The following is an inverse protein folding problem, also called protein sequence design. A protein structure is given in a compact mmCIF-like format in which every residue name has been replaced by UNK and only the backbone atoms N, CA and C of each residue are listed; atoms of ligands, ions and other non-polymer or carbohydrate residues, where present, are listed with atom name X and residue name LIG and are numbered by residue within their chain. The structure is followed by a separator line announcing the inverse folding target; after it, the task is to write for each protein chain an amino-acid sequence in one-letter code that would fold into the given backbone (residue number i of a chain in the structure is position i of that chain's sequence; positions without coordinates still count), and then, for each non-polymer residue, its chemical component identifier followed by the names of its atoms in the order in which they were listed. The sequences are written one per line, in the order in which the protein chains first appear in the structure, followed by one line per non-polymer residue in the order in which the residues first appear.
data_IF_669347042910
#
_entry.id   IF_669347042910
#
_cell.length_a   1.000
_cell.length_b   1.000
_cell.length_c   1.000
_cell.angle_alpha   90.00
_cell.angle_beta   90.00
_cell.angle_gamma   90.00
#
_symmetry.space_group_name_H-M   'P 1'
#
loop_
_entity.id
_entity.type
_entity.pdbx_description
1 polymer ?
#
# COMPACT_ATOMS: atom_id res chain seq x y z
N UNK A 1 -0.35 1.86 0.81
CA UNK A 1 0.22 2.78 0.41
C UNK A 1 0.89 3.33 -0.13
N UNK A 2 1.29 4.35 -1.13
CA UNK A 2 1.62 5.06 -2.41
C UNK A 2 3.03 4.10 -3.22
N UNK A 3 4.36 3.74 -1.94
CA UNK A 3 5.05 2.89 -2.25
C UNK A 3 4.42 1.32 -2.97
N UNK A 4 3.41 1.05 -2.30
CA UNK A 4 2.81 -0.45 -2.74
C UNK A 4 2.16 -0.46 -4.26
N UNK A 5 1.43 0.81 -4.26
CA UNK A 5 0.88 1.49 -5.55
C UNK A 5 2.08 1.25 -7.00
N UNK A 6 3.35 1.99 -6.40
CA UNK A 6 4.33 2.32 -8.15
C UNK A 6 5.17 0.51 -7.56
N UNK A 7 5.14 -0.11 -6.57
CA UNK A 7 5.65 -1.87 -7.00
C UNK A 7 4.58 -2.56 -7.45
N UNK A 8 3.44 -2.22 -6.96
CA UNK A 8 2.19 -3.15 -7.89
C UNK A 8 2.27 -2.87 -9.45
N UNK A 9 1.98 -1.24 -9.84
CA UNK A 9 2.15 -0.92 -11.06
C UNK A 9 3.58 -1.51 -11.56
N UNK A 10 4.42 -1.52 -11.08
CA UNK A 10 5.79 -2.42 -12.30
C UNK A 10 5.64 -3.66 -11.85
N UNK A 11 5.00 -4.22 -11.05
CA UNK A 11 4.53 -5.81 -10.68
C UNK A 11 3.83 -5.99 -12.09
N UNK A 12 2.60 -5.09 -12.40
CA UNK A 12 1.36 -5.71 -14.03
C UNK A 12 3.07 -5.42 -14.59
N UNK A 13 3.37 -4.08 -14.71
CA UNK A 13 4.00 -3.51 -16.28
C UNK A 13 5.12 -5.10 -16.41
N UNK A 14 6.01 -5.50 -15.71
CA UNK A 14 6.27 -6.87 -15.98
C UNK A 14 5.79 -8.04 -16.24
N UNK A 15 4.75 -8.36 -16.10
CA UNK A 15 4.00 -9.63 -16.26
C UNK A 15 3.23 -8.64 -17.63
N UNK A 16 2.71 -7.88 -17.83
CA UNK A 16 2.46 -7.26 -18.99
C UNK A 16 3.23 -7.65 -20.76
N UNK A 17 4.54 -7.69 -20.19
CA UNK A 17 5.53 -7.60 -21.13
C UNK A 17 5.41 -8.99 -21.88
N UNK A 18 5.11 -9.96 -21.51
CA UNK A 18 4.79 -11.56 -22.07
C UNK A 18 3.31 -11.91 -22.58
N UNK A 19 2.76 -10.94 -22.62
CA UNK A 19 1.14 -10.99 -22.50
C UNK A 19 0.80 -10.07 -23.93
N UNK A 20 -0.35 -10.87 -24.35
CA UNK A 20 -0.59 -10.48 -25.67
C UNK A 20 -2.01 -9.56 -25.50
N UNK A 21 -2.75 -10.61 -24.24
CA UNK A 21 -3.92 -10.12 -24.15
C UNK A 21 -4.12 -10.09 -22.45
N UNK A 22 -4.74 -9.50 -21.64
CA UNK A 22 -5.10 -9.23 -20.15
C UNK A 22 -5.82 -9.49 -19.94
N UNK A 23 -6.84 -10.26 -19.14
CA UNK A 23 -8.50 -10.56 -18.52
C UNK A 23 -8.58 -10.31 -17.30
N UNK A 24 -9.37 -9.71 -16.88
CA UNK A 24 -9.92 -9.05 -15.40
C UNK A 24 -10.87 -10.30 -15.20
N UNK A 25 -10.69 -11.01 -13.44
CA UNK A 25 -11.28 -12.09 -13.42
C UNK A 25 -12.94 -11.11 -11.89
N UNK A 26 -13.32 -12.50 -11.89
CA UNK A 26 -14.86 -11.82 -10.81
C UNK A 26 -14.18 -10.59 -9.46
N UNK A 27 -12.99 -10.84 -9.01
CA UNK A 27 -11.79 -10.15 -8.09
C UNK A 27 -11.34 -9.17 -8.04
N UNK A 28 -11.37 -8.63 -9.29
CA UNK A 28 -11.14 -7.65 -9.97
C UNK A 28 -9.74 -7.65 -10.19
N UNK A 29 -8.88 -9.00 -10.16
CA UNK A 29 -7.53 -9.77 -10.78
C UNK A 29 -7.14 -9.36 -12.39
N UNK A 30 -6.22 -9.16 -12.26
CA UNK A 30 -5.44 -9.52 -13.90
C UNK A 30 -4.66 -10.45 -14.04
N UNK A 31 -5.43 -11.21 -14.88
CA UNK A 31 -5.16 -12.64 -15.19
C UNK A 31 -3.40 -12.67 -16.62
N UNK A 32 -2.87 -13.32 -16.54
CA UNK A 32 -2.45 -13.25 -17.48
C UNK A 32 -1.98 -14.70 -18.15
N UNK A 33 -2.13 -14.79 -19.47
CA UNK A 33 -2.08 -15.89 -19.83
C UNK A 33 -0.51 -16.63 -19.82
N UNK A 34 0.76 -15.94 -19.99
CA UNK A 34 1.81 -16.29 -20.03
C UNK A 34 1.91 -16.02 -18.69
N UNK A 35 2.58 -16.98 -17.75
CA UNK A 35 3.17 -15.68 -16.37
C UNK A 35 4.66 -15.69 -17.22
N UNK A 36 5.11 -14.70 -16.02
CA UNK A 36 6.43 -13.88 -16.51
C UNK A 36 7.75 -14.93 -16.10
N UNK A 37 8.77 -14.14 -17.24
CA UNK A 37 10.29 -15.04 -17.25
C UNK A 37 10.55 -14.69 -15.82
N UNK A 38 11.94 -15.58 -15.64
CA UNK A 38 12.76 -15.38 -14.63
C UNK A 38 13.50 -13.68 -14.64
N UNK A 39 13.28 -12.95 -14.00
CA UNK A 39 13.96 -11.67 -13.86
C UNK A 39 15.72 -11.99 -14.51
N UNK A 40 15.69 -11.54 -15.80
CA UNK A 40 17.21 -11.28 -15.72
C UNK A 40 17.82 -9.80 -15.55
N UNK A 41 18.74 -9.33 -14.69
CA UNK A 41 18.85 -7.92 -14.19
C UNK A 41 19.29 -7.04 -15.58
N UNK A 42 20.47 -7.95 -16.35
CA UNK A 42 21.52 -7.42 -17.10
C UNK A 42 19.93 -6.75 -18.55
N UNK A 43 18.97 -7.62 -18.71
CA UNK A 43 17.54 -7.45 -19.69
C UNK A 43 16.48 -6.45 -19.49
N UNK A 44 17.22 -5.96 -17.78
CA UNK A 44 16.22 -4.44 -17.44
C UNK A 44 16.66 -3.11 -18.10
N UNK A 45 16.66 -2.53 -19.10
CA UNK A 45 16.83 -1.17 -19.68
C UNK A 45 16.72 -0.03 -18.58
N UNK A 46 15.58 0.33 -18.54
CA UNK A 46 15.25 1.32 -17.66
C UNK A 46 13.83 1.17 -17.32
N UNK A 47 13.42 1.46 -16.12
CA UNK A 47 12.01 1.60 -14.90
C UNK A 47 11.72 3.10 -15.02
N UNK A 48 10.95 3.76 -15.63
CA UNK A 48 10.68 5.36 -15.27
C UNK A 48 9.70 5.28 -14.66
N UNK A 49 9.09 6.37 -13.49
CA UNK A 49 8.24 6.34 -12.72
C UNK A 49 8.04 7.84 -12.74
N UNK A 50 6.70 7.97 -12.89
CA UNK A 50 6.64 9.20 -12.77
C UNK A 50 5.08 9.63 -11.96
N UNK A 51 4.88 10.06 -11.07
CA UNK A 51 3.69 10.61 -10.16
C UNK A 51 3.89 12.26 -10.09
N UNK A 52 2.17 12.37 -9.54
CA UNK A 52 1.73 13.64 -9.03
C UNK A 52 2.86 14.19 -7.75
N UNK A 53 2.58 15.13 -7.26
CA UNK A 53 3.45 15.60 -6.22
C UNK A 53 2.90 14.88 -4.72
N UNK A 54 1.49 15.04 -4.62
CA UNK A 54 1.42 14.54 -3.61
C UNK A 54 1.92 12.76 -3.12
N UNK A 55 1.62 11.85 -4.51
CA UNK A 55 2.40 10.50 -4.24
C UNK A 55 3.75 10.56 -4.35
N UNK A 56 4.64 10.92 -5.25
CA UNK A 56 5.80 11.85 -4.83
C UNK A 56 6.51 12.33 -3.19
N UNK A 57 5.38 12.89 -2.67
CA UNK A 57 5.86 13.38 -1.04
C UNK A 57 5.66 12.23 -0.27
N UNK A 58 4.19 11.50 -0.32
CA UNK A 58 4.12 10.26 0.71
C UNK A 58 4.59 9.32 0.21
N UNK A 59 5.21 8.67 -0.78
CA UNK A 59 6.18 7.57 -1.16
C UNK A 59 7.48 7.64 -1.02
N UNK A 60 8.00 8.80 -1.28
CA UNK A 60 9.58 9.52 -0.91
C UNK A 60 10.27 8.48 0.23
N UNK A 61 9.52 9.16 1.56
CA UNK A 61 9.89 8.39 2.92
C UNK A 61 9.60 7.16 3.61
N UNK A 62 8.48 6.89 2.99
CA UNK A 62 7.62 5.71 3.58
C UNK A 62 8.54 4.30 3.41
N UNK A 63 8.57 3.64 4.70
CA UNK A 63 9.66 2.37 5.05
C UNK A 63 8.51 1.12 4.56
N UNK A 64 9.59 0.51 3.13
CA UNK A 64 8.93 -1.01 2.85
C UNK A 64 8.85 -2.01 3.76
N UNK A 65 7.67 -2.41 3.90
CA UNK A 65 7.43 -3.72 4.60
C UNK A 65 8.47 -4.76 4.39
N UNK A 66 8.96 -5.38 5.52
CA UNK A 66 10.07 -6.71 5.30
C UNK A 66 11.04 -6.52 4.86
N UNK A 67 11.78 -5.04 4.30
CA UNK A 67 13.21 -4.52 3.59
C UNK A 67 13.97 -4.20 4.73
N UNK A 68 14.40 -4.22 5.85
CA UNK A 68 15.04 -4.02 6.99
C UNK A 68 15.24 -2.35 7.07
N UNK A 69 13.74 -2.08 6.63
CA UNK A 69 14.17 -0.11 6.76
C UNK A 69 14.24 0.37 5.40
N UNK A 70 14.72 0.15 4.35
CA UNK A 70 14.63 0.71 3.00
C UNK A 70 13.18 1.40 2.81
N UNK A 71 13.64 2.58 1.93
CA UNK A 71 12.74 3.29 1.71
C UNK A 71 12.41 3.79 0.17
N UNK A 72 11.19 4.34 -0.36
CA UNK A 72 11.02 4.85 -1.12
C UNK A 72 10.58 4.11 -2.62
N UNK A 73 10.25 4.59 -3.41
CA UNK A 73 9.50 4.19 -4.69
C UNK A 73 10.31 3.32 -5.52
N UNK A 74 12.41 3.34 -5.42
CA UNK A 74 12.93 2.93 -6.09
C UNK A 74 13.35 1.80 -5.66
N UNK A 75 13.02 1.04 -4.38
CA UNK A 75 12.82 0.00 -4.05
C UNK A 75 12.15 -0.37 -4.16
N UNK A 76 10.91 -0.02 -4.01
CA UNK A 76 9.40 -0.97 -4.23
C UNK A 76 9.18 -1.18 -5.24
N UNK A 77 9.54 -0.33 -6.43
CA UNK A 77 9.58 -0.92 -7.91
C UNK A 77 10.29 -2.09 -7.81
N UNK A 78 11.69 -1.81 -7.47
CA UNK A 78 12.92 -2.93 -7.75
C UNK A 78 12.15 -4.48 -7.40
N UNK A 79 11.19 -4.18 -6.13
CA UNK A 79 11.00 -5.15 -5.21
C UNK A 79 9.38 -5.95 -5.92
N UNK A 80 8.74 -5.04 -6.71
CA UNK A 80 7.40 -5.39 -7.26
C UNK A 80 8.07 -6.01 -8.65
N UNK A 81 8.96 -6.18 -9.37
CA UNK A 81 9.33 -6.67 -9.98
C UNK A 81 9.56 -8.28 -9.96
N UNK A 82 9.50 -8.70 -8.54
CA UNK A 82 9.42 -10.36 -8.42
C UNK A 82 8.75 -10.64 -7.04
N UNK A 83 7.07 -9.69 -7.60
CA UNK A 83 6.07 -9.56 -6.53
C UNK A 83 5.42 -10.23 -7.17
N UNK A 84 4.03 -11.37 -7.16
CA UNK A 84 2.73 -11.37 -7.76
C UNK A 84 1.82 -10.06 -7.39
N UNK A 85 1.22 -9.29 -8.76
CA UNK A 85 0.42 -8.39 -8.63
C UNK A 85 -0.90 -8.97 -8.36
N UNK A 86 -1.20 -10.08 -7.92
CA UNK A 86 -2.73 -10.67 -7.16
C UNK A 86 -2.90 -10.26 -5.92
N UNK A 87 -1.30 -10.27 -5.37
CA UNK A 87 -1.51 -9.67 -4.20
C UNK A 87 -2.09 -8.08 -3.15
N UNK A 88 -2.36 -7.11 -4.34
CA UNK A 88 -2.38 -6.09 -4.30
C UNK A 88 -1.74 -5.17 -3.29
N UNK A 89 -2.69 -5.01 -2.00
CA UNK A 89 -1.96 -4.17 -1.27
C UNK A 89 -0.91 -4.91 -0.73
N UNK A 90 -1.33 -6.00 -0.86
CA UNK A 90 -0.53 -7.34 0.10
C UNK A 90 0.74 -7.58 -0.50
N UNK A 91 1.15 -7.28 -1.57
CA UNK A 91 2.28 -7.14 -2.78
C UNK A 91 3.72 -7.59 -1.99
N UNK A 92 4.43 -6.87 -1.11
CA UNK A 92 5.22 -7.44 -0.44
C UNK A 92 5.12 -8.38 0.31
N UNK A 93 4.06 -9.19 0.52
CA UNK A 93 3.62 -10.38 1.73
C UNK A 93 4.32 -11.54 0.65
N UNK A 94 5.31 -12.44 1.68
CA UNK A 94 6.17 -13.21 1.28
C UNK A 94 7.45 -13.16 0.48
N UNK A 95 7.75 -11.61 0.17
CA UNK A 95 9.31 -11.51 -0.12
C UNK A 95 10.47 -12.02 0.96
N UNK A 96 11.53 -12.65 -0.13
CA UNK A 96 12.11 -13.16 0.26
C UNK A 96 13.54 -12.27 0.32
N UNK A 97 14.62 -12.74 1.34
CA UNK A 97 15.96 -12.30 1.30
C UNK A 97 16.39 -12.17 -0.19
N UNK A 98 16.64 -12.80 -0.93
CA UNK A 98 16.85 -12.93 -1.84
C UNK A 98 16.25 -12.20 -3.21
N UNK A 99 14.96 -11.89 -3.14
CA UNK A 99 14.43 -10.86 -3.71
C UNK A 99 14.77 -9.65 -3.23
N UNK A 100 15.43 -9.32 -2.23
CA UNK A 100 15.55 -8.10 -1.59
C UNK A 100 16.94 -7.94 -1.90
N UNK A 101 18.14 -9.03 -2.41
CA UNK A 101 19.12 -9.02 -3.07
C UNK A 101 18.90 -8.61 -4.29
N UNK A 102 18.30 -9.54 -5.13
CA UNK A 102 18.23 -8.64 -6.56
C UNK A 102 17.44 -7.27 -6.67
N UNK A 103 17.05 -6.92 -5.94
CA UNK A 103 16.38 -5.49 -6.03
C UNK A 103 17.34 -4.36 -5.37
N UNK A 104 17.93 -4.73 -4.33
CA UNK A 104 18.95 -3.89 -4.54
C UNK A 104 20.34 -3.85 -5.30
N UNK A 105 20.70 -5.26 -5.61
CA UNK A 105 21.50 -5.10 -7.49
C UNK A 105 20.74 -4.09 -8.47
N UNK A 106 19.15 -3.93 -8.69
CA UNK A 106 18.77 -3.09 -9.26
C UNK A 106 19.12 -2.23 -9.53
N UNK A 107 19.01 -1.27 -8.07
CA UNK A 107 18.99 -0.52 -7.28
C UNK A 107 20.74 0.06 -7.61
N UNK A 108 21.52 -0.65 -7.86
CA UNK A 108 22.74 -0.30 -8.37
C UNK A 108 23.00 0.07 -10.20
N UNK A 109 22.20 -0.25 -10.33
CA UNK A 109 22.52 -0.06 -12.28
C UNK A 109 21.74 1.39 -12.39
N UNK A 110 21.41 2.21 -11.58
CA UNK A 110 20.76 3.70 -11.52
C UNK A 110 19.43 3.29 -12.89
N UNK A 111 19.21 2.42 -13.15
CA UNK A 111 17.98 1.93 -14.15
C UNK A 111 16.90 2.46 -13.92
N UNK A 112 16.48 2.64 -12.82
CA UNK A 112 15.24 3.61 -12.14
C UNK A 112 15.17 5.13 -12.41
N UNK A 113 14.74 5.74 -12.67
CA UNK A 113 14.33 6.91 -13.18
C UNK A 113 12.56 7.28 -12.60
N UNK A 114 12.76 8.11 -11.11
CA UNK A 114 12.06 8.57 -10.77
C UNK A 114 11.45 10.32 -11.32
N UNK A 115 10.16 10.68 -11.91
CA UNK A 115 9.97 11.88 -12.41
C UNK A 115 8.80 12.44 -11.78
N UNK A 116 8.30 13.98 -12.30
CA UNK A 116 7.41 14.32 -11.79
C UNK A 116 6.31 14.31 -12.87
N UNK A 117 4.52 14.08 -12.77
CA UNK A 117 4.03 14.36 -13.91
C UNK A 117 4.03 15.88 -14.19
N UNK A 118 4.35 16.58 -15.25
CA UNK A 118 4.09 18.12 -15.73
C UNK A 118 2.84 18.40 -15.54
N UNK A 119 1.09 17.81 -15.94
CA UNK A 119 0.06 18.30 -16.21
C UNK A 119 0.10 17.95 -13.98
N UNK A 120 -0.45 19.88 -13.64
CA UNK A 120 -0.78 19.74 -12.13
C UNK A 120 -2.54 19.66 -12.70
N UNK A 121 -3.25 19.03 -12.24
CA UNK A 121 -4.86 18.90 -11.75
C UNK A 121 -4.48 19.75 -10.59
N UNK A 122 -5.79 20.82 -10.40
CA UNK A 122 -5.92 21.71 -9.29
C UNK A 122 -6.68 20.56 -7.95
N UNK A 123 -7.03 19.28 -8.44
CA UNK A 123 -7.58 18.59 -7.58
C UNK A 123 -6.66 17.47 -7.09
N UNK A 124 -6.68 17.02 -6.02
CA UNK A 124 -5.46 16.25 -5.89
C UNK A 124 -6.01 14.65 -6.25
N UNK A 125 -5.71 14.00 -7.49
CA UNK A 125 -6.00 12.82 -7.93
C UNK A 125 -4.81 12.42 -7.84
N UNK A 126 -4.55 11.34 -7.27
CA UNK A 126 -3.58 10.14 -7.03
C UNK A 126 -3.11 9.64 -8.80
N UNK A 127 -1.80 10.27 -9.49
CA UNK A 127 -1.29 9.47 -10.25
C UNK A 127 -0.08 8.95 -10.92
N UNK A 128 0.14 7.56 -10.91
CA UNK A 128 1.34 6.83 -11.04
C UNK A 128 1.18 6.41 -12.14
N UNK A 129 2.49 6.58 -13.16
CA UNK A 129 2.74 5.85 -14.60
C UNK A 129 4.08 4.96 -14.41
N UNK A 130 4.05 3.77 -14.25
CA UNK A 130 4.87 2.90 -14.65
C UNK A 130 5.70 2.48 -15.68
N UNK A 131 6.28 2.77 -16.38
CA UNK A 131 7.55 2.54 -17.55
C UNK A 131 8.56 1.43 -17.35
N UNK A 132 8.35 0.42 -17.32
CA UNK A 132 9.43 -1.09 -17.43
C UNK A 132 9.88 -1.45 -19.37
N UNK A 133 11.25 -1.10 -19.13
CA UNK A 133 11.83 -1.21 -20.33
C UNK A 133 12.69 -2.45 -19.97
N UNK A 134 12.15 -3.44 -21.04
CA UNK A 134 12.99 -5.01 -20.91
C UNK A 134 13.52 -5.49 -22.01
N UNK A 135 15.17 -6.51 -21.98
CA UNK A 135 14.82 -7.22 -23.34
C UNK A 135 14.61 -8.82 -23.77
N UNK A 136 13.33 -8.47 -24.47
CA UNK A 136 13.16 -10.45 -24.56
C UNK A 136 13.45 -10.88 -26.10
N UNK A 137 14.32 -11.60 -26.20
CA UNK A 137 15.33 -11.69 -26.97
C UNK A 137 16.64 -10.61 -27.84
N UNK A 138 16.02 -10.09 -29.01
CA UNK A 138 17.01 -9.64 -29.24
C UNK A 138 16.03 -7.79 -29.71
N UNK A 139 14.71 -7.62 -29.12
CA UNK A 139 13.86 -6.51 -29.35
C UNK A 139 13.65 -6.50 -27.56
N UNK A 140 13.80 -5.13 -27.72
CA UNK A 140 13.41 -4.26 -26.43
C UNK A 140 11.71 -4.03 -26.57
N UNK A 141 11.24 -4.78 -25.18
CA UNK A 141 9.74 -4.28 -25.19
C UNK A 141 9.59 -3.27 -24.01
N UNK A 142 8.48 -2.16 -24.23
CA UNK A 142 8.18 -1.59 -22.70
C UNK A 142 7.22 -1.81 -22.86
N UNK A 143 6.71 -2.32 -21.46
CA UNK A 143 5.34 -2.06 -20.93
C UNK A 143 4.77 -0.30 -20.14
N UNK A 144 4.11 -0.47 -20.30
CA UNK A 144 3.29 0.96 -19.49
C UNK A 144 2.12 0.59 -18.71
N UNK A 145 1.65 0.90 -17.33
CA UNK A 145 0.97 0.97 -16.46
C UNK A 145 0.75 2.34 -16.34
N UNK A 146 -0.63 2.62 -15.72
CA UNK A 146 -0.96 4.26 -15.65
C UNK A 146 -2.11 3.43 -14.46
N UNK A 147 -1.81 4.11 -12.98
CA UNK A 147 -2.95 3.83 -11.93
C UNK A 147 -3.61 5.13 -11.05
N UNK A 148 -4.75 5.41 -11.80
CA UNK A 148 -5.00 6.37 -10.93
C UNK A 148 -6.94 6.91 -10.09
N UNK A 149 -6.38 8.20 -9.48
CA UNK A 149 -7.64 8.39 -8.19
C UNK A 149 -6.99 7.25 -7.52
N UNK A 150 -7.25 5.87 -6.99
CA UNK A 150 -7.53 5.37 -6.18
C UNK A 150 -5.93 3.95 -6.61
N UNK A 151 -5.27 3.85 -5.36
CA UNK A 151 -3.73 3.21 -5.06
C UNK A 151 -4.26 1.85 -6.18
N UNK A 152 -4.82 1.08 -6.17
CA UNK A 152 -5.48 0.17 -6.92
C UNK A 152 -6.43 0.50 -8.60
N UNK A 153 -6.41 1.48 -8.46
CA UNK A 153 -7.09 1.15 -10.05
C UNK A 153 -6.62 1.70 -11.29
N UNK A 154 -6.17 0.88 -11.65
CA UNK A 154 -5.40 0.45 -13.19
C UNK A 154 -6.27 1.16 -14.30
N UNK A 155 -6.41 2.25 -14.67
CA UNK A 155 -6.68 2.51 -16.00
C UNK A 155 -6.33 2.40 -17.25
N UNK A 156 -4.66 2.05 -17.46
CA UNK A 156 -4.67 1.31 -18.91
C UNK A 156 -2.99 0.28 -18.37
N UNK A 157 -3.18 -0.55 -19.17
CA UNK A 157 -2.15 -1.07 -19.18
C UNK A 157 -1.60 -1.68 -20.48
N UNK A 158 -0.35 -1.02 -21.38
CA UNK A 158 0.02 -1.11 -22.99
C UNK A 158 1.33 -1.80 -23.17
N UNK A 159 2.27 -2.15 -23.74
CA UNK A 159 3.24 -2.62 -24.13
C UNK A 159 3.65 -2.32 -25.58
N UNK A 160 4.65 -1.92 -25.71
CA UNK A 160 4.82 -0.86 -26.85
C UNK A 160 3.42 -0.67 -27.31
N UNK A 161 2.96 -0.17 -28.44
CA UNK A 161 2.05 0.35 -29.01
C UNK A 161 0.48 -0.77 -28.90
N UNK A 162 0.40 -1.88 -28.20
CA UNK A 162 -0.39 -2.57 -27.93
C UNK A 162 -1.14 -1.96 -27.06
N UNK A 163 -2.40 -2.06 -26.90
CA UNK A 163 -3.42 -1.82 -25.63
C UNK A 163 -4.13 -3.30 -25.31
N UNK A 164 -3.53 -3.69 -23.87
CA UNK A 164 -4.10 -4.95 -23.31
C UNK A 164 -5.14 -4.44 -22.25
N UNK A 165 -5.39 -3.49 -21.73
CA UNK A 165 -5.84 -2.81 -21.34
C UNK A 165 -6.65 -1.39 -20.83
N UNK A 166 -7.64 -1.17 -21.01
CA UNK A 166 -8.05 0.43 -20.45
C UNK A 166 -9.30 0.33 -19.51
N UNK A 167 -8.93 0.54 -18.23
CA UNK A 167 -10.23 0.76 -17.14
C UNK A 167 -10.46 2.21 -16.98
N UNK A 168 -11.80 2.25 -16.92
CA UNK A 168 -11.95 3.17 -15.63
C UNK A 168 -13.60 2.97 -14.68
N UNK A 169 -12.44 2.43 -13.47
CA UNK A 169 -12.82 2.74 -11.97
C UNK A 169 -13.37 4.22 -12.21
N UNK A 170 -13.64 4.82 -13.24
CA UNK A 170 -14.60 6.48 -12.92
C UNK A 170 -15.83 5.65 -12.34
N UNK A 171 -15.66 5.58 -10.62
CA UNK A 171 -16.45 6.00 -10.28
C UNK A 171 -17.27 7.02 -10.98
N UNK A 172 -18.07 7.06 -11.63
CA UNK A 172 -19.49 8.20 -11.89
C UNK A 172 -19.70 8.19 -10.29
N UNK A 173 -19.89 9.43 -9.98
CA UNK A 173 -20.50 9.19 -8.90
C UNK A 173 -22.36 9.97 -8.20
N UNK A 174 -22.27 8.23 -9.07
CA UNK A 174 -23.77 7.46 -8.60
C UNK A 174 -23.53 6.70 -7.09
N UNK A 175 -24.25 7.62 -6.44
CA UNK A 175 -24.01 7.45 -4.88
C UNK A 175 -22.49 6.82 -4.28
N UNK A 176 -22.13 8.50 -4.19
CA UNK A 176 -21.27 8.03 -2.78
C UNK A 176 -22.46 7.53 -1.30
N UNK A 177 -22.30 6.86 -1.17
CA UNK A 177 -23.19 7.00 0.54
C UNK A 177 -22.39 8.72 0.83
N UNK A 178 -23.89 9.05 1.27
CA UNK A 178 -23.46 10.79 1.72
C UNK A 178 -22.64 10.57 3.00
N UNK A 179 -21.76 10.65 3.47
CA UNK A 179 -21.25 10.77 4.59
C UNK A 179 -22.21 11.55 5.34
N UNK A 180 -22.57 10.94 6.74
CA UNK A 180 -22.93 11.21 7.25
C UNK A 180 -23.37 13.05 7.93
N UNK A 181 -23.73 13.91 7.63
CA UNK A 181 -23.29 15.19 7.76
C UNK A 181 -23.82 15.80 9.51
N UNK A 182 -24.60 14.86 9.92
CA UNK A 182 -25.30 15.13 11.53
C UNK A 182 -24.79 14.25 12.41
N UNK A 183 -24.50 14.65 13.79
CA UNK A 183 -24.32 13.12 14.87
C UNK A 183 -25.53 12.11 14.99
N UNK A 184 -26.73 12.91 14.75
CA UNK A 184 -28.24 11.93 14.56
C UNK A 184 -28.03 11.13 13.39
N UNK A 185 -27.58 11.18 12.12
CA UNK A 185 -27.45 10.44 11.16
C UNK A 185 -26.36 9.73 11.17
N UNK A 186 -25.09 9.91 11.86
CA UNK A 186 -23.97 9.03 11.90
C UNK A 186 -24.47 7.80 13.91
N UNK A 187 -25.62 8.25 14.29
CA UNK A 187 -26.34 6.97 15.13
C UNK A 187 -26.94 6.10 14.42
N UNK A 188 -28.15 7.13 13.42
CA UNK A 188 -28.63 5.95 12.53
C UNK A 188 -28.18 4.96 11.94
N UNK A 189 -27.06 5.11 11.30
CA UNK A 189 -25.98 4.31 10.62
C UNK A 189 -25.57 3.21 11.71
N UNK A 190 -25.11 3.90 12.65
CA UNK A 190 -24.29 2.63 13.61
C UNK A 190 -25.33 2.03 13.96
N UNK A 191 -26.41 2.17 14.46
CA UNK A 191 -28.12 1.47 14.97
C UNK A 191 -28.06 0.15 13.94
N UNK A 192 -28.35 0.74 12.57
CA UNK A 192 -28.49 -0.01 11.42
C UNK A 192 -27.62 -0.97 10.79
N UNK A 193 -26.61 -0.83 11.41
CA UNK A 193 -25.29 -1.82 11.17
C UNK A 193 -25.75 -3.28 10.82
N UNK A 194 -25.80 -4.34 10.01
CA UNK A 194 -25.93 -5.62 9.79
C UNK A 194 -25.33 -6.43 10.33
N UNK A 195 -25.60 -8.16 10.61
CA UNK A 195 -24.86 -8.75 11.25
C UNK A 195 -23.14 -8.75 10.88
N UNK A 196 -23.48 -8.65 8.96
CA UNK A 196 -22.21 -8.90 7.98
C UNK A 196 -21.26 -8.02 8.63
N UNK A 197 -21.83 -6.76 8.58
CA UNK A 197 -20.75 -5.27 8.36
C UNK A 197 -20.13 -5.51 10.49
N UNK A 198 -21.23 -5.72 11.26
CA UNK A 198 -20.61 -6.19 12.24
C UNK A 198 -19.34 -7.18 12.38
N UNK A 199 -19.40 -7.99 11.55
CA UNK A 199 -18.16 -9.02 11.22
C UNK A 199 -17.07 -8.41 10.88
N UNK A 200 -16.89 -7.46 9.75
CA UNK A 200 -16.15 -6.90 9.17
C UNK A 200 -15.58 -5.72 10.32
N UNK A 201 -16.08 -5.26 10.88
CA UNK A 201 -15.38 -4.32 11.83
C UNK A 201 -14.77 -4.86 13.10
N UNK A 202 -15.09 -6.55 13.12
CA UNK A 202 -14.77 -7.45 14.46
C UNK A 202 -13.35 -7.80 13.85
N UNK A 203 -13.62 -8.08 12.33
CA UNK A 203 -12.12 -8.19 11.39
C UNK A 203 -11.50 -7.40 11.48
N UNK A 204 -11.52 -6.43 11.57
CA UNK A 204 -10.79 -5.01 11.85
C UNK A 204 -10.26 -4.84 12.87
N UNK A 205 -10.81 -4.58 14.23
CA UNK A 205 -10.73 -4.79 15.11
C UNK A 205 -8.94 -5.89 15.71
N UNK A 206 -9.93 -6.70 15.06
CA UNK A 206 -8.44 -8.23 15.45
C UNK A 206 -7.30 -8.04 14.77
N UNK A 207 -7.31 -7.61 13.36
CA UNK A 207 -6.49 -6.97 12.87
C UNK A 207 -5.75 -5.74 13.53
N UNK A 208 -6.16 -4.81 13.78
CA UNK A 208 -5.11 -3.89 14.49
C UNK A 208 -4.68 -3.80 15.73
N UNK A 209 -5.20 -4.66 16.43
CA UNK A 209 -5.02 -5.52 17.59
C UNK A 209 -3.22 -6.10 17.92
N UNK A 210 -3.48 -7.27 16.60
CA UNK A 210 -2.21 -7.50 16.38
C UNK A 210 -1.07 -6.75 16.13
N UNK A 211 -1.17 -5.67 15.11
CA UNK A 211 -0.76 -4.50 15.10
C UNK A 211 0.19 -3.76 16.46
N UNK A 212 -0.57 -3.73 17.46
CA UNK A 212 -1.06 -2.96 18.85
C UNK A 212 0.37 -3.93 19.26
N UNK A 213 0.16 -4.94 19.12
CA UNK A 213 0.59 -6.05 20.05
C UNK A 213 2.26 -6.40 19.54
N UNK A 214 1.96 -6.31 18.00
CA UNK A 214 3.29 -6.21 17.03
C UNK A 214 4.48 -5.19 17.59
N UNK A 215 4.02 -4.00 17.54
CA UNK A 215 4.52 -2.80 17.71
C UNK A 215 5.13 -2.55 19.60
N UNK A 216 4.39 -2.93 20.47
CA UNK A 216 4.87 -3.48 21.66
C UNK A 216 6.19 -4.36 21.94
N UNK A 217 6.20 -5.27 21.27
CA UNK A 217 6.72 -6.17 21.10
C UNK A 217 7.78 -6.08 20.35
N UNK A 218 7.82 -5.45 18.98
CA UNK A 218 8.65 -5.46 17.83
C UNK A 218 9.41 -3.66 18.28
N UNK A 219 11.07 -3.89 17.75
CA UNK A 219 11.54 -3.22 17.57
C UNK A 219 11.62 -1.64 16.54
N UNK A 220 10.36 -0.85 16.16
CA UNK A 220 9.99 -0.50 15.14
C UNK A 220 9.85 1.14 15.36
N UNK A 221 10.15 2.37 14.19
CA UNK A 221 9.60 3.29 14.62
C UNK A 221 10.61 4.34 14.88
N UNK A 222 10.13 5.04 15.50
CA UNK A 222 10.40 5.97 16.38
C UNK A 222 10.42 5.31 17.76
N UNK A 223 9.76 4.58 18.40
CA UNK A 223 9.28 3.95 19.16
C UNK A 223 8.78 4.99 20.57
N UNK A 224 7.75 5.71 19.81
CA UNK A 224 6.95 6.47 20.61
C UNK A 224 6.06 6.05 21.38
N UNK A 225 5.28 4.31 20.99
CA UNK A 225 4.51 3.98 22.09
C UNK A 225 5.32 3.63 23.29
N UNK A 226 6.79 2.56 22.70
CA UNK A 226 7.32 2.10 24.27
C UNK A 226 7.81 3.77 24.49
N UNK A 227 7.92 5.01 24.35
CA UNK A 227 8.63 6.10 25.26
C UNK A 227 7.56 6.44 25.70
N UNK A 228 6.39 6.67 25.12
CA UNK A 228 4.64 6.67 25.99
C UNK A 228 4.57 5.50 26.93
N UNK A 229 4.86 4.51 26.70
CA UNK A 229 4.63 3.90 28.30
C UNK A 229 6.00 3.60 28.89
N UNK A 230 6.79 4.23 28.87
CA UNK A 230 7.84 4.47 29.88
C UNK A 230 7.89 5.63 30.49
N UNK A 231 7.30 6.52 30.29
CA UNK A 231 7.08 8.19 30.78
C UNK A 231 5.65 7.32 31.73
N UNK A 232 4.71 7.03 30.89
CA UNK A 232 3.20 6.50 31.99
C UNK A 232 3.67 5.83 33.11
N UNK A 233 4.63 4.97 33.19
CA UNK A 233 4.94 4.44 34.37
C UNK A 233 5.83 5.11 35.14
N UNK A 234 6.53 5.82 35.02
CA UNK A 234 7.69 6.94 35.54
C UNK A 234 6.98 7.79 36.56
N UNK A 235 5.85 8.43 35.85
CA UNK A 235 4.70 9.33 36.58
C UNK A 235 3.65 8.91 36.92
N UNK A 236 3.43 7.52 37.13
CA UNK A 236 1.72 6.49 37.59
C UNK A 236 1.04 6.34 37.22
N UNK A 237 0.93 6.91 35.97
CA UNK A 237 -0.51 7.16 35.43
C UNK A 237 -0.57 5.95 33.72
N UNK A 238 -0.13 4.71 33.93
CA UNK A 238 0.05 3.61 33.11
C UNK A 238 -1.46 3.39 32.77
N UNK A 239 -1.94 3.17 33.75
CA UNK A 239 -3.72 2.75 33.96
C UNK A 239 -4.36 3.31 33.56
N UNK A 240 -3.95 4.59 33.25
CA UNK A 240 -4.93 5.78 32.46
C UNK A 240 -5.65 5.23 31.07
N UNK A 241 -6.81 5.40 30.43
CA UNK A 241 -7.43 5.49 29.61
C UNK A 241 -6.36 5.94 28.45
N UNK A 242 -6.52 7.43 28.80
CA UNK A 242 -6.00 8.32 28.02
C UNK A 242 -4.35 7.83 27.69
N UNK A 243 -4.10 7.31 28.42
CA UNK A 243 -2.36 6.58 28.18
C UNK A 243 -2.35 5.39 27.81
N UNK A 244 -3.44 4.65 28.09
CA UNK A 244 -3.48 3.31 27.44
C UNK A 244 -3.88 3.51 25.85
N UNK A 245 -4.54 4.42 25.63
CA UNK A 245 -4.70 5.40 23.69
C UNK A 245 -3.63 5.38 23.08
N UNK A 246 -3.07 6.55 23.72
CA UNK A 246 -1.87 7.05 23.25
C UNK A 246 -0.56 5.81 23.03
N UNK A 247 -0.45 4.91 24.15
CA UNK A 247 0.68 3.87 23.93
C UNK A 247 0.33 3.02 23.29
N UNK A 248 -0.73 2.64 22.69
CA UNK A 248 -1.09 1.57 22.06
C UNK A 248 -1.29 2.07 20.19
N UNK A 249 -2.00 2.91 20.25
CA UNK A 249 -2.09 3.79 18.82
C UNK A 249 -0.52 4.30 18.29
N UNK A 250 0.38 4.49 19.02
CA UNK A 250 2.10 5.41 19.01
C UNK A 250 2.63 3.43 18.76
N UNK A 251 2.28 2.73 19.15
CA UNK A 251 2.73 1.42 19.29
C UNK A 251 2.79 0.74 17.65
N UNK A 252 1.45 0.55 17.20
CA UNK A 252 0.74 0.46 16.21
C UNK A 252 1.03 1.08 14.82
N UNK A 253 1.36 2.55 15.29
CA UNK A 253 1.57 3.12 14.31
C UNK A 253 3.31 3.03 14.10
N UNK A 254 4.50 2.95 15.33
CA UNK A 254 5.91 2.56 14.70
C UNK A 254 5.75 1.15 14.30
N UNK A 255 5.21 -0.28 14.54
CA UNK A 255 5.12 -0.90 14.02
C UNK A 255 4.71 -0.86 12.27
N UNK A 256 3.47 0.30 12.09
CA UNK A 256 3.08 -0.15 10.71
C UNK A 256 3.99 0.67 9.83
N UNK A 257 4.72 1.77 11.18
CA UNK A 257 5.89 2.97 9.39
C UNK A 257 6.95 2.33 10.05
N UNK A 258 7.48 1.92 10.71
CA UNK A 258 8.89 0.61 10.41
C UNK A 258 8.64 -0.62 10.16
N UNK A 259 7.54 -0.69 9.08
CA UNK A 259 7.55 -1.46 8.00
C UNK A 259 7.53 -3.39 8.53
N UNK A 260 6.83 -3.64 9.75
CA UNK A 260 6.08 -4.44 10.14
C UNK A 260 5.55 -5.42 8.83
N UNK A 261 5.45 -6.59 8.85
CA UNK A 261 4.93 -7.17 7.89
C UNK A 261 3.65 -8.28 8.14
N UNK A 262 2.67 -7.10 9.03
CA UNK A 262 1.74 -7.43 9.43
C UNK A 262 0.63 -6.60 8.74
N UNK A 263 -0.90 -7.28 8.36
CA UNK A 263 -1.79 -6.40 7.62
C UNK A 263 -2.51 -5.53 8.64
N UNK A 264 -2.75 -4.69 8.18
CA UNK A 264 -3.69 -3.37 8.79
C UNK A 264 -4.59 -2.59 8.16
N UNK A 265 -5.82 -2.95 9.15
CA UNK A 265 -7.00 -2.40 8.57
C UNK A 265 -7.11 -0.97 8.35
N UNK A 266 -7.61 -0.74 7.18
CA UNK A 266 -7.45 0.89 6.39
C UNK A 266 -8.86 1.44 6.38
N UNK A 267 -8.41 2.91 6.61
CA UNK A 267 -10.11 3.65 5.84
C UNK A 267 -9.32 4.57 5.59
N UNK A 268 -10.34 5.47 4.06
CA UNK A 268 -9.51 5.91 3.30
C UNK A 268 -8.63 5.94 2.90
N UNK A 269 -7.93 3.63 2.39
CA UNK A 269 -6.81 4.03 1.67
C UNK A 269 -5.47 4.31 2.67
N UNK A 270 -5.77 4.16 4.00
CA UNK A 270 -4.74 4.91 4.88
C UNK A 270 -4.76 3.59 6.18
N UNK A 271 -3.50 3.01 5.85
CA UNK A 271 -3.76 2.10 7.47
C UNK A 271 -3.29 2.73 8.15
N UNK A 272 -3.21 4.00 8.85
CA UNK A 272 -2.68 4.86 10.02
C UNK A 272 -4.07 5.50 10.35
N UNK A 273 -4.39 5.85 9.21
CA UNK A 273 -5.97 6.70 9.66
C UNK A 273 -6.81 4.77 10.55
N UNK A 274 -6.72 4.26 9.55
CA UNK A 274 -7.57 3.04 10.33
C UNK A 274 -6.99 2.91 11.99
N UNK A 275 -5.68 2.63 12.20
CA UNK A 275 -5.00 2.69 13.18
C UNK A 275 -5.97 3.89 14.33
N UNK A 276 -5.88 5.01 13.92
CA UNK A 276 -6.47 5.91 14.53
C UNK A 276 -7.80 5.74 14.41
N UNK A 277 -8.83 5.23 13.51
CA UNK A 277 -9.82 4.97 13.97
C UNK A 277 -10.48 3.84 15.19
N UNK A 278 -9.72 2.99 14.69
CA UNK A 278 -10.15 1.72 15.59
C UNK A 278 -9.50 1.51 16.94
N UNK A 279 -7.80 1.46 16.69
CA UNK A 279 -7.29 1.13 18.36
C UNK A 279 -7.92 2.25 19.32
N UNK A 280 -8.01 3.23 19.49
CA UNK A 280 -8.95 4.27 20.61
C UNK A 280 -10.05 3.57 21.19
N UNK A 281 -11.31 3.47 19.89
CA UNK A 281 -12.12 2.75 20.76
C UNK A 281 -12.29 1.25 20.94
N UNK A 282 -11.69 0.52 20.37
CA UNK A 282 -11.42 -0.50 21.05
C UNK A 282 -10.28 -0.85 22.70
N UNK A 283 -9.51 0.29 22.98
CA UNK A 283 -8.99 0.42 23.99
C UNK A 283 -10.28 0.69 25.23
N UNK A 284 -11.24 1.59 24.91
CA UNK A 284 -12.25 2.21 25.37
C UNK A 284 -13.07 0.78 25.74
N UNK A 285 -13.79 0.15 24.47
CA UNK A 285 -14.32 -0.92 25.15
C UNK A 285 -13.51 -2.06 26.15
N UNK A 286 -12.26 -1.97 25.83
CA UNK A 286 -11.61 -3.25 26.66
C UNK A 286 -11.61 -2.79 28.25
N UNK A 287 -11.32 -1.63 28.34
CA UNK A 287 -11.23 -1.14 29.82
C UNK A 287 -12.30 -0.83 30.35
N UNK A 288 -13.77 -0.59 29.62
CA UNK A 288 -14.24 0.39 30.37
C UNK A 288 -15.59 -0.99 30.58
N UNK A 289 -15.40 -2.09 30.17
CA UNK A 289 -15.99 -3.19 30.11
C UNK A 289 -15.60 -4.33 30.87
#
# INVERSE_FOLDING_TARGET
TEPIAVGYATSLAYHAIFNDIIMVDENDNFVFKNPPSEIDIDKIKQISIKTDLNVYKNAYSNVIPGTNGQKGMAIASAIGLFSDPRKKFNLFEGITSESIQKAKQILKTNKIIIKKIDKWSDKPDLDIQVSVEYQVNSNIKTAYVRVQKDHDNVTEIRVDDLILFTGSRIKEVEDEERFPEKIEELFKVARSITSEEIEEVYKGIIMNKKVVDEGMNGDYGLKVGRTLQKIAREEGYEESLIAQMRIKVGSAGDARMGGAIIPVMTTSGSGNLGIMAIVPITVVGEMKN
#
